data_IF_449508749983
#
_entry.id   IF_449508749983
#
_cell.length_a   1.000
_cell.length_b   1.000
_cell.length_c   1.000
_cell.angle_alpha   90.00
_cell.angle_beta   90.00
_cell.angle_gamma   90.00
#
_symmetry.space_group_name_H-M   'P 1'
#
loop_
_entity.id
_entity.type
_entity.pdbx_description
1 polymer ?
#
# COMPACT_ATOMS: atom_id res chain seq x y z
N UNK A 1 -13.05 6.62 -6.92
CA UNK A 1 -12.22 6.31 -6.52
C UNK A 1 -12.89 4.64 -6.57
N UNK A 2 -12.23 4.02 -7.79
CA UNK A 2 -12.32 2.55 -8.12
C UNK A 2 -11.20 2.05 -8.01
N UNK A 3 -11.23 0.92 -6.90
CA UNK A 3 -9.85 -0.19 -6.70
C UNK A 3 -10.27 -1.19 -7.08
N UNK A 4 -9.57 -1.69 -8.15
CA UNK A 4 -9.32 -3.03 -8.54
C UNK A 4 -8.70 -4.00 -8.29
N UNK A 5 -8.84 -4.86 -7.01
CA UNK A 5 -7.67 -5.83 -6.47
C UNK A 5 -7.67 -6.98 -7.44
N UNK A 6 -6.76 -7.64 -7.93
CA UNK A 6 -6.16 -8.67 -8.62
C UNK A 6 -4.58 -8.76 -8.27
N UNK A 7 -5.18 -10.04 -7.74
CA UNK A 7 -3.76 -10.39 -6.54
C UNK A 7 -2.97 -11.41 -7.48
N UNK A 8 -3.33 -12.28 -8.41
CA UNK A 8 -3.02 -13.32 -8.97
C UNK A 8 -2.18 -13.40 -9.72
N UNK A 9 -1.60 -12.31 -10.47
CA UNK A 9 -0.37 -12.10 -11.48
C UNK A 9 1.32 -11.79 -11.21
N UNK A 10 1.10 -10.60 -10.22
CA UNK A 10 2.40 -10.11 -10.01
C UNK A 10 3.04 -10.87 -8.80
N UNK A 11 2.40 -11.41 -8.06
CA UNK A 11 3.38 -12.43 -7.35
C UNK A 11 4.69 -13.15 -7.75
N UNK A 12 4.56 -13.53 -8.77
CA UNK A 12 5.48 -14.63 -9.43
C UNK A 12 6.37 -13.84 -10.64
N UNK A 13 6.69 -12.71 -10.32
CA UNK A 13 7.44 -12.24 -11.72
C UNK A 13 8.40 -11.33 -10.98
N UNK A 14 9.34 -11.46 -11.73
CA UNK A 14 10.39 -10.43 -11.09
C UNK A 14 10.15 -9.18 -12.34
N UNK A 15 8.90 -8.37 -11.75
CA UNK A 15 8.68 -7.70 -12.41
C UNK A 15 9.31 -6.06 -12.44
N UNK A 16 10.32 -5.44 -13.73
CA UNK A 16 10.77 -3.89 -13.20
C UNK A 16 9.69 -3.06 -13.12
N UNK A 17 10.56 -1.78 -12.94
CA UNK A 17 9.93 -0.58 -12.69
C UNK A 17 8.63 -0.11 -14.11
N UNK A 18 9.53 -0.49 -15.25
CA UNK A 18 8.51 -0.31 -16.47
C UNK A 18 7.72 -1.04 -16.59
N UNK A 19 7.35 -2.44 -16.15
CA UNK A 19 6.84 -3.16 -16.47
C UNK A 19 5.62 -3.25 -15.79
N UNK A 20 5.83 -2.22 -14.40
CA UNK A 20 4.43 -2.42 -13.34
C UNK A 20 3.99 -0.57 -13.93
N UNK A 21 5.12 0.05 -14.41
CA UNK A 21 4.04 1.26 -14.91
C UNK A 21 3.22 1.35 -15.82
N UNK A 22 3.60 0.68 -16.93
CA UNK A 22 2.68 0.19 -18.01
C UNK A 22 1.28 -0.77 -17.49
N UNK A 23 1.84 -1.52 -16.29
CA UNK A 23 0.42 -2.50 -15.85
C UNK A 23 -0.71 -1.06 -15.02
N UNK A 24 -0.13 -0.19 -14.34
CA UNK A 24 -0.83 0.79 -13.99
C UNK A 24 -1.02 1.46 -14.86
N UNK A 25 -0.48 2.07 -16.18
CA UNK A 25 -1.15 2.68 -16.95
C UNK A 25 -2.65 1.86 -17.87
N UNK A 26 -2.41 0.85 -18.29
CA UNK A 26 -2.99 -0.03 -18.78
C UNK A 26 -4.91 -0.40 -17.70
N UNK A 27 -4.73 -0.53 -16.66
CA UNK A 27 -5.66 -0.55 -15.87
C UNK A 27 -6.06 1.09 -15.92
N UNK A 28 -5.35 1.99 -15.57
CA UNK A 28 -5.96 3.26 -15.70
C UNK A 28 -7.05 3.71 -17.04
N UNK A 29 -6.17 3.23 -17.96
CA UNK A 29 -7.00 3.10 -19.46
C UNK A 29 -8.48 2.36 -19.05
N UNK A 30 -8.94 1.54 -18.20
CA UNK A 30 -9.95 0.63 -18.19
C UNK A 30 -11.06 1.81 -17.54
N UNK A 31 -10.56 2.88 -16.99
CA UNK A 31 -11.49 3.88 -16.30
C UNK A 31 -10.88 5.01 -14.83
N UNK A 32 -10.19 4.23 -13.47
CA UNK A 32 -9.82 5.07 -12.65
C UNK A 32 -9.01 5.47 -13.09
N UNK A 33 -9.13 6.32 -12.50
CA UNK A 33 -8.08 7.97 -12.72
C UNK A 33 -6.74 7.50 -11.67
N UNK A 34 -7.04 7.24 -10.42
CA UNK A 34 -5.96 6.55 -9.72
C UNK A 34 -5.62 4.99 -9.71
N UNK A 35 -4.81 4.21 -9.59
CA UNK A 35 -4.72 2.95 -9.56
C UNK A 35 -3.61 2.84 -8.81
N UNK A 36 -3.45 1.29 -8.16
CA UNK A 36 -2.98 1.27 -6.56
C UNK A 36 -2.41 -0.31 -7.21
N UNK A 37 -1.16 -0.56 -6.93
CA UNK A 37 -0.52 -1.82 -6.79
C UNK A 37 -0.07 -2.06 -5.48
N UNK A 38 -0.58 -3.14 -4.44
CA UNK A 38 0.31 -3.51 -3.33
C UNK A 38 0.86 -4.53 -3.00
N UNK A 39 1.72 -4.64 -2.34
CA UNK A 39 1.90 -6.05 -2.21
C UNK A 39 3.37 -6.85 -2.66
N UNK A 40 3.75 -5.43 -4.03
CA UNK A 40 4.82 -6.03 -5.03
C UNK A 40 6.42 -6.49 -4.11
N UNK A 41 6.28 -7.75 -4.56
CA UNK A 41 7.90 -7.95 -4.42
C UNK A 41 9.17 -7.11 -4.49
N UNK A 42 10.27 -6.89 -4.09
CA UNK A 42 11.18 -6.02 -4.29
C UNK A 42 12.39 -7.13 -4.49
N UNK A 43 12.88 -6.68 -6.21
CA UNK A 43 13.89 -7.77 -6.69
C UNK A 43 15.11 -7.73 -5.68
N UNK A 44 15.76 -8.79 -5.44
CA UNK A 44 17.29 -8.71 -4.63
C UNK A 44 16.96 -8.60 -3.21
N UNK A 45 15.62 -8.19 -2.59
CA UNK A 45 15.20 -7.36 -1.48
C UNK A 45 14.10 -8.30 -0.77
N UNK A 46 14.28 -9.97 -0.02
CA UNK A 46 13.41 -10.76 0.26
C UNK A 46 12.22 -10.20 1.66
N UNK A 47 13.35 -8.93 2.62
CA UNK A 47 12.34 -8.47 3.26
C UNK A 47 12.27 -7.26 3.10
N UNK A 48 11.90 -6.84 1.91
CA UNK A 48 10.72 -5.61 1.54
C UNK A 48 9.53 -5.86 0.72
N UNK A 49 8.90 -5.27 0.38
CA UNK A 49 7.84 -5.27 -0.75
C UNK A 49 7.60 -3.28 -0.66
N UNK A 50 6.70 -3.49 -2.04
CA UNK A 50 6.40 -2.25 -2.52
C UNK A 50 5.40 -1.94 -2.86
N UNK A 51 4.45 -0.61 -2.73
CA UNK A 51 3.71 -0.39 -3.14
C UNK A 51 3.47 0.72 -4.69
N UNK A 52 2.61 0.48 -5.45
CA UNK A 52 3.07 1.57 -6.77
C UNK A 52 1.45 2.24 -6.77
N UNK A 53 1.71 3.06 -7.50
CA UNK A 53 0.75 4.07 -7.59
C UNK A 53 0.55 4.85 -8.51
N UNK A 54 -0.44 5.12 -9.50
CA UNK A 54 -0.52 6.22 -10.56
C UNK A 54 -1.58 6.60 -10.79
N UNK A 55 -1.42 8.38 -11.02
CA UNK A 55 -2.09 9.05 -11.14
C UNK A 55 -2.51 9.89 -12.48
N UNK A 56 -3.62 9.15 -13.35
CA UNK A 56 -3.40 9.94 -15.01
C UNK A 56 -3.71 11.04 -15.32
N UNK A 57 -4.63 11.99 -14.21
CA UNK A 57 -4.49 13.47 -14.51
C UNK A 57 -3.25 14.29 -14.18
N UNK A 58 -2.21 13.62 -13.37
CA UNK A 58 -0.92 14.08 -13.80
C UNK A 58 0.10 13.45 -14.55
N UNK A 59 -0.11 12.58 -14.92
CA UNK A 59 0.42 11.52 -15.47
C UNK A 59 2.12 10.99 -14.62
N UNK A 60 1.67 10.77 -13.48
CA UNK A 60 2.51 10.60 -12.39
C UNK A 60 2.53 9.04 -11.78
N UNK A 61 3.97 8.26 -11.28
CA UNK A 61 3.90 7.13 -10.78
C UNK A 61 4.61 7.69 -9.34
N UNK A 62 4.29 6.83 -8.35
CA UNK A 62 4.74 7.13 -7.00
C UNK A 62 4.98 5.08 -6.96
N UNK A 63 6.21 5.50 -6.02
CA UNK A 63 6.28 3.96 -5.34
C UNK A 63 6.59 4.52 -3.90
N UNK A 64 6.36 3.17 -2.87
CA UNK A 64 6.35 3.38 -1.45
C UNK A 64 7.14 2.25 -1.39
N UNK A 65 8.15 2.09 -0.74
CA UNK A 65 8.95 0.68 -0.27
C UNK A 65 9.34 0.43 1.30
N UNK A 66 8.59 -0.80 1.61
CA UNK A 66 8.65 -1.10 3.34
C UNK A 66 9.31 -2.41 3.28
N UNK A 67 9.61 -2.47 4.87
CA UNK A 67 9.33 -3.79 4.90
C UNK A 67 8.62 -4.71 5.11
N UNK A 68 9.01 -5.97 4.53
CA UNK A 68 7.77 -7.13 4.41
C UNK A 68 7.89 -7.82 5.48
N UNK A 69 6.83 -8.25 6.45
CA UNK A 69 6.58 -8.44 7.69
C UNK A 69 5.93 -10.31 7.34
N UNK A 70 6.45 -11.35 7.46
CA UNK A 70 5.77 -12.71 7.16
C UNK A 70 4.69 -13.06 7.82
N UNK A 71 3.83 -12.27 7.70
CA UNK A 71 2.61 -12.11 8.56
C UNK A 71 1.35 -12.00 7.47
N UNK A 72 0.13 -13.12 7.60
CA UNK A 72 -1.10 -12.68 6.55
C UNK A 72 -1.92 -12.39 7.95
N UNK A 73 -2.94 -11.43 7.47
CA UNK A 73 -4.02 -10.88 8.14
C UNK A 73 -5.38 -10.72 7.35
N UNK A 74 -6.13 -11.20 7.66
CA UNK A 74 -7.27 -10.55 6.63
C UNK A 74 -7.62 -9.45 6.81
N UNK A 75 -8.26 -8.91 6.10
CA UNK A 75 -8.79 -7.27 6.16
C UNK A 75 -7.52 -5.90 6.31
N UNK A 76 -6.58 -6.54 6.09
CA UNK A 76 -5.28 -5.28 5.36
C UNK A 76 -5.73 -4.73 4.58
N UNK A 77 -6.10 -5.04 3.82
CA UNK A 77 -5.96 -4.10 2.24
C UNK A 77 -7.40 -3.39 2.32
N UNK A 78 -8.55 -3.99 3.10
CA UNK A 78 -9.37 -3.35 3.42
C UNK A 78 -9.16 -1.59 4.05
N UNK A 79 -8.34 -2.28 5.26
CA UNK A 79 -7.64 -1.00 6.25
C UNK A 79 -6.94 -0.12 5.35
N UNK A 80 -5.76 -0.43 4.83
CA UNK A 80 -5.03 0.26 3.59
C UNK A 80 -5.96 0.90 2.57
N UNK A 81 -6.91 0.19 2.05
CA UNK A 81 -7.83 1.62 1.21
C UNK A 81 -8.52 2.18 1.89
N UNK A 82 -8.90 2.23 3.20
CA UNK A 82 -9.53 2.91 3.63
C UNK A 82 -9.12 4.49 4.41
N UNK A 83 -7.80 3.96 4.72
CA UNK A 83 -6.70 4.91 5.34
C UNK A 83 -6.59 6.01 3.53
N UNK A 84 -6.02 5.18 2.93
CA UNK A 84 -5.88 6.30 1.64
C UNK A 84 -7.32 6.93 1.02
N UNK A 85 -8.05 6.59 1.09
CA UNK A 85 -9.84 7.23 0.90
C UNK A 85 -9.58 8.35 2.03
N UNK A 86 -9.70 8.03 3.82
CA UNK A 86 -9.97 9.11 4.33
C UNK A 86 -8.49 10.17 4.51
N UNK A 87 -7.50 9.48 3.78
CA UNK A 87 -6.55 10.75 4.01
C UNK A 87 -6.21 11.79 2.58
N UNK A 88 -7.01 11.07 1.46
CA UNK A 88 -7.41 12.39 0.55
C UNK A 88 -8.91 12.84 0.12
N UNK A 89 -9.86 12.16 1.16
CA UNK A 89 -10.72 13.27 1.34
C UNK A 89 -10.57 14.60 2.38
N UNK A 90 -9.23 14.58 3.43
CA UNK A 90 -8.72 15.14 3.90
C UNK A 90 -7.82 16.33 3.14
N UNK A 91 -7.41 16.49 1.93
CA UNK A 91 -7.04 16.75 1.08
C UNK A 91 -5.35 16.59 0.92
N UNK A 92 -4.85 15.25 1.63
CA UNK A 92 -3.26 14.65 1.27
C UNK A 92 -3.57 14.43 0.31
N UNK A 93 -2.23 14.72 -0.53
CA UNK A 93 -1.71 14.45 -1.66
C UNK A 93 -1.63 12.84 -1.68
N UNK A 94 -2.24 12.65 -2.89
CA UNK A 94 -1.97 10.51 -3.24
C UNK A 94 -0.15 10.23 -2.74
N UNK A 95 0.55 10.71 -2.88
CA UNK A 95 1.67 10.27 -2.28
C UNK A 95 2.35 10.07 -0.72
N UNK A 96 1.57 10.87 -0.03
CA UNK A 96 1.07 11.35 1.60
C UNK A 96 0.32 10.36 1.74
N UNK A 97 -0.90 9.83 1.35
CA UNK A 97 -1.96 8.95 1.39
C UNK A 97 -1.51 7.53 1.43
N UNK A 98 -0.17 7.36 0.63
CA UNK A 98 -0.08 6.38 0.24
C UNK A 98 1.30 5.81 1.20
N UNK A 99 1.77 6.66 1.89
CA UNK A 99 2.76 6.47 3.06
C UNK A 99 2.18 6.42 4.37
N UNK A 100 1.13 7.31 4.16
CA UNK A 100 0.03 7.09 5.89
C UNK A 100 -0.44 5.52 5.99
N UNK A 101 -0.73 4.84 4.71
CA UNK A 101 -1.61 3.84 4.99
C UNK A 101 -0.36 2.79 4.80
N UNK A 102 0.79 2.86 4.58
CA UNK A 102 1.90 2.06 4.17
C UNK A 102 2.28 1.90 5.87
N UNK A 103 2.60 2.97 6.51
CA UNK A 103 3.00 2.82 7.88
C UNK A 103 1.85 2.54 8.56
N UNK A 104 0.43 2.83 8.61
CA UNK A 104 -0.45 2.36 9.52
C UNK A 104 -0.58 0.80 9.18
N UNK A 105 -0.51 0.21 7.81
CA UNK A 105 -0.82 -0.82 8.40
C UNK A 105 0.68 -1.41 8.60
N UNK A 106 1.67 -1.50 8.53
CA UNK A 106 2.80 -1.62 9.06
C UNK A 106 3.18 -2.09 10.25
N UNK A 107 2.21 -0.56 11.00
CA UNK A 107 2.64 -0.41 12.71
C UNK A 107 1.34 -1.66 12.98
N UNK A 108 0.34 -1.74 12.65
CA UNK A 108 -0.99 -2.71 12.61
C UNK A 108 -0.34 -4.19 13.11
N UNK A 109 0.30 -4.51 11.72
CA UNK A 109 0.67 -5.67 11.88
C UNK A 109 2.29 -6.10 13.04
N UNK A 110 3.09 -5.19 12.93
CA UNK A 110 3.77 -4.98 14.20
C UNK A 110 3.10 -4.83 15.57
N UNK A 111 2.28 -4.78 15.87
CA UNK A 111 1.32 -4.38 17.01
C UNK A 111 1.06 -6.35 17.45
N UNK A 112 0.53 -6.42 16.20
CA UNK A 112 -0.02 -7.49 16.14
C UNK A 112 0.55 -8.83 16.19
N UNK A 113 1.59 -8.85 15.35
CA UNK A 113 2.35 -10.53 15.23
C UNK A 113 3.77 -10.80 16.80
N UNK A 114 3.36 -10.02 17.64
CA UNK A 114 4.16 -9.91 19.17
C UNK A 114 2.90 -10.75 20.22
N UNK A 115 1.73 -10.79 19.75
CA UNK A 115 0.74 -11.57 20.66
C UNK A 115 0.65 -12.88 19.78
N UNK A 116 0.75 -13.89 20.90
CA UNK A 116 -0.34 -15.12 20.20
C UNK A 116 -1.75 -14.74 20.57
N UNK A 117 -1.87 -14.70 18.85
CA UNK A 117 -3.11 -14.22 18.63
C UNK A 117 -3.85 -15.32 17.13
N UNK A 118 -5.16 -15.64 17.05
CA UNK A 118 -5.42 -16.09 15.77
C UNK A 118 -5.75 -15.28 14.61
N UNK A 119 -4.90 -15.66 13.73
CA UNK A 119 -4.14 -14.89 12.40
C UNK A 119 -5.84 -13.93 11.28
N UNK A 120 -6.50 -15.04 12.05
CA UNK A 120 -7.86 -14.90 11.19
C UNK A 120 -8.47 -13.88 12.13
N UNK A 121 -8.51 -13.40 12.89
CA UNK A 121 -9.22 -12.07 13.58
C UNK A 121 -8.28 -10.99 13.14
N UNK A 122 -7.47 -10.80 12.00
CA UNK A 122 -6.97 -9.62 11.41
C UNK A 122 -5.95 -9.05 11.92
N UNK A 123 -5.75 -7.80 12.04
CA UNK A 123 -4.78 -6.76 12.68
C UNK A 123 -5.80 -6.15 14.15
N UNK A 124 -4.89 -6.09 15.40
CA UNK A 124 -5.40 -5.16 16.60
C UNK A 124 -5.43 -3.73 16.25
N UNK A 125 -6.16 -3.02 15.54
CA UNK A 125 -6.20 -1.76 14.90
C UNK A 125 -6.53 -0.92 15.74
N UNK A 126 -7.47 -1.60 17.29
CA UNK A 126 -7.32 -0.60 18.58
C UNK A 126 -5.80 -0.32 19.31
N UNK A 127 -5.54 -1.42 18.78
CA UNK A 127 -3.07 -0.64 19.21
C UNK A 127 -2.92 0.42 18.60
N UNK A 128 -3.12 0.69 17.47
CA UNK A 128 -2.59 1.63 16.04
C UNK A 128 -3.34 2.84 15.61
N UNK A 129 -5.22 3.03 16.31
CA UNK A 129 -6.05 3.77 15.94
C UNK A 129 -5.69 5.37 16.02
N UNK A 130 -4.88 5.96 17.31
CA UNK A 130 -4.22 6.62 17.29
C UNK A 130 -3.25 7.51 16.43
N UNK A 131 -2.33 6.29 15.62
CA UNK A 131 -1.31 6.85 14.51
C UNK A 131 -1.94 7.06 13.44
N UNK A 132 -3.09 7.42 13.13
CA UNK A 132 -3.75 7.76 11.90
C UNK A 132 -3.38 9.54 11.98
N UNK A 133 -3.69 10.30 13.15
CA UNK A 133 -3.34 11.41 13.49
C UNK A 133 -2.21 11.99 14.03
N UNK A 134 -1.45 11.61 13.90
CA UNK A 134 -0.16 11.47 13.66
C UNK A 134 0.95 11.91 12.72
N UNK A 135 1.69 12.89 12.34
CA UNK A 135 1.85 13.28 11.47
C UNK A 135 3.03 12.12 10.80
N UNK A 136 3.55 12.48 9.79
CA UNK A 136 4.52 11.11 8.71
C UNK A 136 5.71 11.87 9.39
N UNK A 137 6.51 10.42 9.95
CA UNK A 137 7.54 10.86 10.47
C UNK A 137 8.44 11.16 8.89
N UNK A 138 8.61 10.17 8.65
CA UNK A 138 9.30 10.22 7.64
C UNK A 138 8.49 10.05 6.07
N UNK A 139 8.89 10.59 5.01
CA UNK A 139 8.50 10.31 4.34
C UNK A 139 9.32 9.18 2.88
N UNK A 140 8.76 7.91 2.51
CA UNK A 140 9.42 6.48 2.34
C UNK A 140 8.83 6.65 0.75
N UNK A 141 7.91 7.48 0.49
CA UNK A 141 7.67 7.68 -1.50
C UNK A 141 8.69 8.27 -2.39
N UNK A 142 8.77 7.72 -2.92
CA UNK A 142 9.42 8.68 -4.83
C UNK A 142 8.79 8.60 -5.68
N UNK A 143 9.17 9.53 -6.18
CA UNK A 143 8.32 9.83 -8.27
C UNK A 143 9.19 8.53 -8.96
N UNK A 144 8.68 8.15 -9.68
CA UNK A 144 9.43 7.14 -10.64
C UNK A 144 9.16 7.13 -11.92
#
# INVERSE_FOLDING_TARGET
LSLVGSEMCIRDSDNTDEELKEYLRLLSDKGPQVVIITSVPVHDEPHKTSVYAYNRQGNRYWKVTCPYLPAHYPGTGDTFTSVITGSLMQGDSLPMALDRATQFILQGIRATFGYEYDNREGILLEKVLHNLDMPIQMASYELI
#
